data_IF_335494115678
#
_entry.id   IF_335494115678
#
_cell.length_a   1.000
_cell.length_b   1.000
_cell.length_c   1.000
_cell.angle_alpha   90.00
_cell.angle_beta   90.00
_cell.angle_gamma   90.00
#
_symmetry.space_group_name_H-M   'P 1'
#
loop_
_entity.id
_entity.type
_entity.pdbx_description
1 polymer ?
#
# COMPACT_ATOMS: atom_id res chain seq x y z
N UNK A 1 8.84 -6.18 -2.05
CA UNK A 1 9.71 -6.05 -3.15
C UNK A 1 8.90 -5.51 -4.30
N UNK A 2 9.37 -5.07 -5.07
CA UNK A 2 8.91 -4.07 -6.13
C UNK A 2 8.49 -5.18 -7.37
N UNK A 3 7.40 -5.26 -8.44
CA UNK A 3 7.43 -5.54 -9.19
C UNK A 3 8.14 -5.95 -10.48
N UNK A 4 8.61 -4.43 -11.15
CA UNK A 4 9.83 -4.74 -11.89
C UNK A 4 11.04 -5.79 -11.33
N UNK A 5 11.56 -5.49 -10.43
CA UNK A 5 12.19 -5.94 -9.62
C UNK A 5 11.92 -7.40 -9.77
N UNK A 6 11.02 -8.02 -9.40
CA UNK A 6 10.58 -9.22 -9.16
C UNK A 6 10.64 -9.53 -10.44
N UNK A 7 10.55 -9.20 -11.26
CA UNK A 7 10.34 -9.64 -13.24
C UNK A 7 11.79 -9.54 -13.57
N UNK A 8 13.02 -9.44 -13.51
CA UNK A 8 14.22 -8.95 -13.33
C UNK A 8 13.92 -8.44 -14.48
N UNK A 9 13.51 -7.39 -15.07
CA UNK A 9 13.55 -6.58 -15.96
C UNK A 9 13.72 -5.51 -16.01
N UNK A 10 14.34 -4.94 -14.48
CA UNK A 10 14.47 -3.29 -14.06
C UNK A 10 16.27 -3.58 -13.25
N UNK A 11 16.56 -2.76 -13.54
CA UNK A 11 18.32 -2.25 -12.13
C UNK A 11 17.22 -1.61 -11.02
N UNK A 12 17.96 -1.57 -10.39
CA UNK A 12 17.27 -1.31 -8.81
C UNK A 12 17.40 0.06 -8.57
N UNK A 13 16.59 1.03 -8.52
CA UNK A 13 16.38 2.64 -8.40
C UNK A 13 16.00 3.06 -7.25
N UNK A 14 15.47 3.94 -6.87
CA UNK A 14 14.86 4.43 -5.49
C UNK A 14 13.56 4.50 -5.96
N UNK A 15 12.59 4.53 -7.26
CA UNK A 15 11.46 3.74 -7.26
C UNK A 15 11.15 2.74 -7.03
N UNK A 16 11.86 1.98 -6.64
CA UNK A 16 11.34 0.39 -6.71
C UNK A 16 11.34 0.33 -4.99
N UNK A 17 12.81 1.21 -4.20
CA UNK A 17 12.56 1.22 -2.63
C UNK A 17 10.67 1.81 -2.31
N UNK A 18 10.48 3.03 -3.07
CA UNK A 18 9.37 3.47 -2.87
C UNK A 18 7.82 2.64 -2.89
N UNK A 19 7.90 1.80 -3.98
CA UNK A 19 7.17 1.05 -4.05
C UNK A 19 6.82 -0.40 -3.42
N UNK A 20 8.09 -0.74 -3.23
CA UNK A 20 8.41 -1.74 -1.93
C UNK A 20 8.31 -0.98 -0.14
N UNK A 21 8.30 0.24 -0.18
CA UNK A 21 7.85 1.26 1.04
C UNK A 21 5.92 0.57 0.78
N UNK A 22 5.54 1.01 -0.19
CA UNK A 22 3.95 0.64 -0.17
C UNK A 22 3.43 -0.64 0.19
N UNK A 23 4.34 -1.73 -0.25
CA UNK A 23 3.95 -2.67 -0.05
C UNK A 23 4.25 -3.47 1.45
N UNK A 24 4.83 -2.74 1.98
CA UNK A 24 5.59 -3.37 3.41
C UNK A 24 4.01 -2.02 4.12
N UNK A 25 3.59 -0.93 3.72
CA UNK A 25 2.65 -0.39 4.39
C UNK A 25 0.91 -1.14 4.37
N UNK A 26 0.99 -1.66 2.94
CA UNK A 26 -0.28 -2.22 2.50
C UNK A 26 -0.29 -3.84 3.48
N UNK A 27 0.92 -4.32 3.39
CA UNK A 27 0.95 -5.38 4.15
C UNK A 27 1.07 -5.02 5.77
N UNK A 28 1.10 -3.88 6.35
CA UNK A 28 0.97 -3.69 7.50
C UNK A 28 -0.43 -3.52 7.92
N UNK A 29 -1.15 -2.77 7.27
CA UNK A 29 -2.65 -2.30 7.56
C UNK A 29 -3.43 -4.27 7.14
N UNK A 30 -3.22 -4.68 6.08
CA UNK A 30 -3.53 -6.22 6.40
C UNK A 30 -3.20 -7.12 7.52
N UNK A 31 -2.41 -7.37 8.48
CA UNK A 31 -1.82 -8.35 9.42
C UNK A 31 -1.46 -7.86 10.99
N UNK A 32 -1.73 -6.84 10.43
CA UNK A 32 -1.63 -6.07 12.55
C UNK A 32 -3.10 -5.21 12.17
N UNK A 33 -3.77 -5.26 13.73
CA UNK A 33 -4.93 -4.49 14.68
C UNK A 33 -4.05 -3.25 15.45
N UNK A 34 -3.06 -2.70 14.69
CA UNK A 34 -2.35 -1.69 15.82
C UNK A 34 -1.12 -2.31 15.92
N UNK A 35 -0.04 -1.41 17.08
CA UNK A 35 0.73 -1.66 17.08
C UNK A 35 1.52 -3.35 17.38
N UNK A 36 2.16 -3.81 16.85
CA UNK A 36 2.55 -5.24 17.40
C UNK A 36 1.13 -6.05 17.54
N UNK A 37 -0.06 -5.65 17.06
CA UNK A 37 -1.33 -6.51 17.02
C UNK A 37 -0.98 -7.55 15.96
N UNK A 38 -0.26 -8.42 15.80
CA UNK A 38 -0.60 -9.16 14.80
C UNK A 38 -1.80 -9.91 14.87
N UNK A 39 -2.38 -10.34 13.83
CA UNK A 39 -3.95 -11.10 13.43
C UNK A 39 -3.74 -12.50 12.71
N UNK A 40 -2.73 -12.59 12.89
CA UNK A 40 -2.00 -14.25 12.38
C UNK A 40 -2.39 -14.49 10.31
N UNK A 41 -2.88 -15.21 10.31
CA UNK A 41 -2.99 -15.55 8.74
C UNK A 41 -4.01 -15.11 8.33
N UNK A 42 -3.84 -14.16 7.12
CA UNK A 42 -4.92 -13.61 5.45
C UNK A 42 -4.66 -14.30 4.42
N UNK A 43 -5.55 -13.49 3.98
CA UNK A 43 -5.36 -14.09 2.33
C UNK A 43 -4.13 -13.50 1.61
N UNK A 44 -3.56 -13.07 2.28
CA UNK A 44 -2.52 -12.52 1.74
C UNK A 44 -0.61 -13.08 1.92
N UNK A 45 -1.25 -13.99 2.85
CA UNK A 45 -0.05 -14.65 3.58
C UNK A 45 0.81 -15.15 2.68
N UNK A 46 0.23 -15.80 1.35
CA UNK A 46 1.11 -16.32 0.05
C UNK A 46 1.60 -16.27 -0.48
N UNK A 47 1.44 -14.65 -0.63
CA UNK A 47 2.59 -13.75 -1.10
C UNK A 47 4.31 -14.26 -0.38
N UNK A 48 4.16 -14.43 0.64
CA UNK A 48 5.42 -15.58 1.11
C UNK A 48 6.19 -16.41 1.06
N UNK A 49 5.24 -17.30 0.13
CA UNK A 49 5.37 -18.54 -0.29
C UNK A 49 5.26 -18.91 -1.79
N UNK A 50 4.64 -17.51 -2.83
CA UNK A 50 5.02 -17.97 -4.34
C UNK A 50 6.00 -17.44 -4.99
N UNK A 51 6.24 -18.27 -6.14
CA UNK A 51 7.40 -17.46 -6.48
C UNK A 51 7.13 -16.06 -7.15
N UNK A 52 8.70 -15.43 -7.42
CA UNK A 52 8.56 -14.20 -7.76
C UNK A 52 7.68 -13.54 -8.76
N UNK A 53 7.70 -14.26 -9.80
CA UNK A 53 6.97 -14.13 -11.67
C UNK A 53 5.53 -14.25 -10.71
N UNK A 54 4.90 -14.90 -10.37
CA UNK A 54 3.34 -14.83 -9.67
C UNK A 54 2.85 -14.04 -8.49
N UNK A 55 4.39 -13.74 -7.74
CA UNK A 55 4.06 -12.76 -7.05
C UNK A 55 4.09 -11.30 -7.59
N UNK A 56 4.53 -11.19 -8.43
CA UNK A 56 4.80 -9.95 -9.72
C UNK A 56 3.20 -9.63 -10.48
N UNK A 57 2.84 -10.73 -10.74
CA UNK A 57 1.01 -11.06 -11.23
C UNK A 57 0.08 -10.83 -10.55
N UNK A 58 0.34 -11.24 -8.98
CA UNK A 58 -0.88 -11.18 -7.88
C UNK A 58 -0.85 -9.58 -7.47
N UNK A 59 0.62 -9.14 -7.52
CA UNK A 59 0.82 -7.49 -7.12
C UNK A 59 -0.28 -6.38 -8.46
N UNK A 60 0.48 -7.20 -9.76
CA UNK A 60 -0.21 -5.90 -11.15
C UNK A 60 -1.80 -6.59 -11.33
N UNK A 61 -2.15 -7.06 -10.67
CA UNK A 61 -3.44 -7.77 -11.02
C UNK A 61 -4.27 -7.14 -9.61
N UNK A 62 -3.83 -6.70 -8.27
CA UNK A 62 -3.99 -6.08 -7.03
C UNK A 62 -4.61 -4.57 -8.17
N UNK A 63 -3.06 -4.26 -8.33
CA UNK A 63 -3.11 -2.68 -8.64
C UNK A 63 -3.65 -2.22 -10.04
N UNK A 64 -3.98 -2.77 -11.35
CA UNK A 64 -4.71 -2.73 -12.32
C UNK A 64 -5.72 -2.08 -12.33
N UNK A 65 -6.85 -2.28 -11.37
CA UNK A 65 -8.10 -1.81 -11.62
C UNK A 65 -8.64 -0.47 -9.82
N UNK A 66 -8.53 0.41 -9.86
CA UNK A 66 -8.88 0.92 -8.44
C UNK A 66 -9.99 0.85 -8.02
N UNK A 67 -11.23 0.70 -8.34
CA UNK A 67 -12.27 -0.44 -7.88
C UNK A 67 -12.44 -1.43 -7.30
N UNK A 68 -11.49 -2.46 -8.67
CA UNK A 68 -11.08 -3.71 -7.71
C UNK A 68 -9.65 -3.21 -6.23
N UNK A 69 -9.10 -3.02 -6.32
CA UNK A 69 -7.96 -2.10 -5.17
C UNK A 69 -8.92 -1.78 -3.84
N UNK A 70 -9.96 -0.92 -4.24
CA UNK A 70 -10.95 -0.33 -3.22
C UNK A 70 -11.63 -1.35 -2.55
N UNK A 71 -12.36 -2.47 -3.54
CA UNK A 71 -12.82 -3.97 -3.00
C UNK A 71 -12.31 -4.70 -2.11
N UNK A 72 -11.06 -3.94 -2.27
CA UNK A 72 -10.21 -5.85 -1.64
C UNK A 72 -9.38 -5.35 -0.84
N UNK A 73 -8.98 -3.98 -0.46
CA UNK A 73 -8.35 -3.28 0.74
C UNK A 73 -9.48 -3.64 1.86
N UNK A 74 -10.82 -2.54 1.50
CA UNK A 74 -11.90 -2.19 2.43
C UNK A 74 -12.32 -3.39 3.33
N UNK A 75 -11.67 -4.54 2.34
CA UNK A 75 -12.50 -5.78 3.46
C UNK A 75 -11.28 -6.56 3.92
N UNK A 76 -10.33 -6.48 3.71
CA UNK A 76 -9.23 -6.95 4.49
C UNK A 76 -8.03 -6.09 5.21
N UNK A 77 -7.74 -4.40 5.31
CA UNK A 77 -7.86 -4.03 6.26
C UNK A 77 -8.00 -4.09 7.83
N UNK A 78 -7.31 -4.02 8.37
CA UNK A 78 -7.91 -4.37 10.48
C UNK A 78 -8.81 -2.99 10.60
N UNK A 79 -9.51 -3.31 11.60
CA UNK A 79 -10.47 -2.05 11.93
C UNK A 79 -9.34 -1.13 12.45
N UNK A 80 -8.22 -1.11 12.76
CA UNK A 80 -7.34 -0.22 13.19
C UNK A 80 -6.71 0.57 12.15
N UNK A 81 -6.57 0.19 10.94
CA UNK A 81 -6.18 0.91 9.58
C UNK A 81 -7.18 0.78 8.58
N UNK A 82 -8.35 1.02 9.11
CA UNK A 82 -9.69 0.82 7.92
C UNK A 82 -9.45 3.11 7.34
N UNK A 83 -9.21 3.83 8.77
CA UNK A 83 -8.91 4.88 8.18
C UNK A 83 -8.02 5.35 7.31
N UNK A 84 -7.03 4.65 7.14
CA UNK A 84 -5.79 4.80 5.88
C UNK A 84 -5.97 4.53 4.85
N UNK A 85 -7.45 3.70 4.42
CA UNK A 85 -8.05 3.43 2.88
C UNK A 85 -7.87 4.66 1.60
N UNK A 86 -8.28 5.50 1.78
CA UNK A 86 -8.11 6.61 1.31
C UNK A 86 -7.01 7.03 0.85
N UNK A 87 -5.84 7.04 1.60
CA UNK A 87 -4.44 7.51 1.64
C UNK A 87 -4.38 6.68 0.98
N UNK A 88 -3.98 5.41 1.37
CA UNK A 88 -3.29 4.22 0.50
C UNK A 88 -3.64 3.71 -0.74
N UNK A 89 -4.87 4.29 -1.27
CA UNK A 89 -5.06 4.59 -2.56
C UNK A 89 -4.78 5.14 -3.56
N UNK A 90 -4.61 6.80 -2.58
CA UNK A 90 -3.60 7.93 -2.74
C UNK A 90 -2.21 7.46 -2.97
N UNK A 91 -1.78 6.88 -2.50
CA UNK A 91 -0.50 6.38 -2.88
C UNK A 91 -0.26 5.45 -3.90
N UNK A 92 -1.65 4.53 -3.95
CA UNK A 92 -1.26 3.76 -4.97
C UNK A 92 -1.19 4.48 -6.81
N UNK A 93 -1.79 5.33 -6.79
CA UNK A 93 -2.03 5.98 -7.89
C UNK A 93 -0.84 7.09 -8.21
N UNK A 94 -0.06 7.40 -7.31
CA UNK A 94 0.84 8.02 -7.31
C UNK A 94 2.58 6.97 -7.63
N UNK A 95 2.24 6.18 -6.90
CA UNK A 95 3.33 4.66 -7.11
C UNK A 95 3.11 3.79 -8.01
N UNK A 96 1.69 3.72 -8.98
CA UNK A 96 1.50 3.28 -9.96
C UNK A 96 0.27 4.04 -11.19
N UNK A 97 0.94 4.84 -11.46
CA UNK A 97 0.29 6.08 -12.62
C UNK A 97 -0.60 4.86 -13.67
N UNK A 98 -1.67 5.24 -13.97
CA UNK A 98 -2.99 4.25 -14.30
C UNK A 98 -2.31 3.36 -13.97
N UNK A 99 -2.48 2.61 -13.11
CA UNK A 99 -2.69 1.46 -12.61
C UNK A 99 -1.62 0.46 -13.09
N UNK A 100 -0.28 0.81 -13.62
CA UNK A 100 0.71 0.24 -14.03
C UNK A 100 2.30 0.53 -13.57
N UNK A 101 2.71 -0.13 -13.29
CA UNK A 101 4.15 0.17 -13.15
C UNK A 101 5.03 1.38 -13.81
N UNK A 102 5.87 1.61 -13.35
CA UNK A 102 6.26 2.65 -13.82
C UNK A 102 7.02 2.81 -15.03
N UNK A 103 7.62 3.38 -16.30
CA UNK A 103 8.16 3.23 -17.58
C UNK A 103 9.22 3.81 -17.34
N UNK A 104 9.95 4.99 -16.16
CA UNK A 104 9.83 6.02 -16.25
C UNK A 104 10.53 6.62 -14.85
N UNK A 105 11.70 7.09 -14.58
CA UNK A 105 11.76 7.96 -13.05
C UNK A 105 11.17 8.63 -13.16
N UNK A 106 10.47 9.12 -11.89
CA UNK A 106 9.94 10.67 -11.48
C UNK A 106 10.60 10.85 -10.06
N UNK A 107 11.60 12.17 -10.33
CA UNK A 107 11.92 12.64 -9.10
C UNK A 107 11.06 12.96 -8.38
N UNK A 108 10.22 13.50 -8.31
CA UNK A 108 9.17 14.09 -7.72
C UNK A 108 7.60 13.14 -6.72
N UNK A 109 7.96 11.66 -7.29
CA UNK A 109 7.84 10.49 -6.77
C UNK A 109 7.76 10.73 -5.13
N UNK A 110 9.00 10.64 -4.49
CA UNK A 110 9.26 10.96 -3.17
C UNK A 110 8.25 11.82 -2.27
N UNK A 111 8.98 13.12 -3.19
CA UNK A 111 7.96 14.31 -2.47
C UNK A 111 6.60 14.15 -1.94
N UNK A 112 5.25 13.22 -3.48
CA UNK A 112 4.13 12.98 -3.24
C UNK A 112 3.82 12.54 -2.45
N UNK A 113 4.49 11.66 -2.39
CA UNK A 113 4.18 10.21 -1.09
C UNK A 113 4.46 11.22 0.39
N UNK A 114 5.47 11.56 0.83
CA UNK A 114 5.64 12.39 1.97
C UNK A 114 4.54 13.26 2.08
N UNK A 115 4.35 13.93 1.43
CA UNK A 115 2.58 14.98 1.62
C UNK A 115 1.49 14.21 1.77
N UNK A 116 1.45 13.14 1.17
CA UNK A 116 0.12 12.20 1.50
C UNK A 116 -0.08 11.71 2.75
N UNK A 117 1.28 11.06 3.32
CA UNK A 117 1.34 10.49 4.70
C UNK A 117 1.45 11.64 5.49
N UNK A 118 1.92 12.81 5.18
CA UNK A 118 1.48 14.33 6.04
C UNK A 118 -0.14 14.03 6.62
N UNK A 119 -0.52 14.70 5.38
CA UNK A 119 -2.39 14.38 5.29
C UNK A 119 -2.83 13.31 6.07
N UNK A 120 -2.37 11.85 5.88
CA UNK A 120 -2.86 10.76 6.80
C UNK A 120 -2.82 11.31 7.91
N UNK A 121 -1.87 11.55 8.49
CA UNK A 121 -1.38 11.85 9.62
C UNK A 121 -2.45 12.76 10.08
N UNK A 122 -2.37 13.79 9.69
CA UNK A 122 -3.38 14.90 10.43
C UNK A 122 -4.92 14.37 9.88
N UNK A 123 -5.41 14.29 9.32
CA UNK A 123 -6.85 13.13 9.20
C UNK A 123 -7.03 11.84 10.40
N UNK A 124 -5.76 11.42 10.67
CA UNK A 124 -6.23 10.03 11.50
C UNK A 124 -5.96 10.93 13.11
N UNK A 125 -5.48 11.89 13.29
CA UNK A 125 -5.45 12.25 14.24
C UNK A 125 -6.94 13.23 14.89
N UNK A 126 -7.10 14.24 13.72
CA UNK A 126 -8.97 14.81 14.08
C UNK A 126 -9.72 13.49 13.92
N UNK A 127 -9.85 12.48 14.04
CA UNK A 127 -10.27 11.14 13.56
C UNK A 127 -10.40 10.60 15.42
N UNK A 128 -9.43 10.43 16.30
CA UNK A 128 -9.05 10.32 17.06
C UNK A 128 -9.87 11.18 18.13
N UNK A 129 -9.66 12.75 17.92
CA UNK A 129 -9.92 13.62 18.81
C UNK A 129 -11.46 14.04 18.60
N UNK A 130 -11.91 13.72 17.80
CA UNK A 130 -13.74 13.73 17.15
C UNK A 130 -13.96 12.78 18.05
N UNK A 131 -13.65 11.13 18.18
CA UNK A 131 -14.16 10.32 18.83
C UNK A 131 -14.09 10.40 20.43
N UNK A 132 -13.10 11.34 20.96
CA UNK A 132 -13.18 11.61 22.40
C UNK A 132 -13.78 12.30 22.82
N UNK A 133 -14.44 13.34 22.26
CA UNK A 133 -15.80 14.55 22.53
C UNK A 133 -16.64 14.12 22.98
N UNK A 134 -17.05 13.06 22.24
CA UNK A 134 -18.35 12.18 22.37
C UNK A 134 -18.67 11.12 23.15
N UNK A 135 -18.19 10.89 23.98
CA UNK A 135 -18.21 10.32 25.31
C UNK A 135 -17.68 11.14 26.58
#
# INVERSE_FOLDING_TARGET
>A
MAIGVLLEEENHSFMHDLESFFWVLFWICVHYDGPGKDIGATEFDKWNYVNMEELAELKSGLISRERHFLNRITKAFTPYYQPLIPHVNRLRRVVFPMGKPWEGEDGTLYFRMKEILREAREDVEDLGNSQQKDN
#
